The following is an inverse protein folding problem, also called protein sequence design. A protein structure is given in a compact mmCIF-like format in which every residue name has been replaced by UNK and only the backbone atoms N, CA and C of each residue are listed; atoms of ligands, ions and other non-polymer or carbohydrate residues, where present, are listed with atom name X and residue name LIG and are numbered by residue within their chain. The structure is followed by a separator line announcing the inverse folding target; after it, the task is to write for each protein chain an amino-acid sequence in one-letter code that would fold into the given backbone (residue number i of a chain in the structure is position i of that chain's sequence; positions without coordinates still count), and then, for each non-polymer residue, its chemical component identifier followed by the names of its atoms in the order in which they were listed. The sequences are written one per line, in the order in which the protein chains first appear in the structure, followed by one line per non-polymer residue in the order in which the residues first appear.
data_IF_750613855133
#
_entry.id   IF_750613855133
#
_cell.length_a   1.000
_cell.length_b   1.000
_cell.length_c   1.000
_cell.angle_alpha   90.00
_cell.angle_beta   90.00
_cell.angle_gamma   90.00
#
_symmetry.space_group_name_H-M   'P 1'
#
loop_
_entity.id
_entity.type
_entity.pdbx_description
1 polymer ?
#
# COMPACT_ATOMS: atom_id res chain seq x y z
N UNK A 1 19.03 47.52 -58.51
CA UNK A 1 18.82 46.30 -57.65
C UNK A 1 19.15 46.44 -56.02
N UNK A 2 19.45 46.95 -55.28
CA UNK A 2 20.17 47.44 -54.05
C UNK A 2 19.38 47.94 -53.10
N UNK A 3 17.83 48.20 -53.50
CA UNK A 3 17.36 48.96 -52.57
C UNK A 3 16.11 47.61 -51.83
N UNK A 4 15.95 46.99 -52.65
CA UNK A 4 15.24 45.68 -51.87
C UNK A 4 15.79 44.53 -51.08
N UNK A 5 17.37 44.67 -51.31
CA UNK A 5 17.99 43.44 -50.11
C UNK A 5 18.09 44.55 -48.39
N UNK A 6 18.25 45.46 -48.84
CA UNK A 6 18.54 46.67 -47.51
C UNK A 6 17.12 46.20 -47.06
N UNK A 7 15.53 46.12 -47.23
CA UNK A 7 14.65 46.08 -46.52
C UNK A 7 14.47 44.82 -45.80
N UNK A 8 14.82 43.13 -46.70
CA UNK A 8 14.61 41.96 -46.21
C UNK A 8 15.51 41.99 -44.86
N UNK A 9 16.98 42.46 -45.06
CA UNK A 9 17.98 42.63 -44.06
C UNK A 9 17.57 43.55 -42.69
N UNK A 10 16.58 44.16 -43.22
CA UNK A 10 15.97 45.14 -41.40
C UNK A 10 14.79 44.12 -41.30
N UNK A 11 13.96 43.58 -42.21
CA UNK A 11 12.92 43.09 -41.08
C UNK A 11 13.55 41.80 -40.51
N UNK A 12 14.59 41.15 -40.89
CA UNK A 12 14.91 40.00 -40.27
C UNK A 12 15.57 40.17 -39.24
N UNK A 13 16.49 41.41 -38.77
CA UNK A 13 17.02 42.11 -37.65
C UNK A 13 15.85 42.29 -36.62
N UNK A 14 14.73 43.07 -37.39
CA UNK A 14 13.48 43.19 -36.34
C UNK A 14 12.86 41.79 -35.68
N UNK A 15 12.85 41.09 -36.51
CA UNK A 15 12.20 39.87 -35.84
C UNK A 15 13.15 38.88 -34.88
N UNK A 16 14.61 38.82 -35.09
CA UNK A 16 15.54 38.55 -34.08
C UNK A 16 15.72 38.85 -33.04
N UNK A 17 15.40 40.62 -32.66
CA UNK A 17 15.06 41.26 -31.03
C UNK A 17 13.49 41.36 -30.67
N UNK A 18 12.62 40.40 -31.09
CA UNK A 18 11.21 40.25 -30.30
C UNK A 18 11.59 39.38 -29.47
N UNK A 19 12.83 38.37 -29.60
CA UNK A 19 12.89 37.02 -28.73
C UNK A 19 13.74 37.53 -27.52
N UNK A 20 12.97 38.71 -26.90
CA UNK A 20 13.47 39.24 -25.54
C UNK A 20 12.88 38.46 -24.75
N UNK A 21 14.29 37.42 -23.81
CA UNK A 21 13.95 36.79 -22.43
C UNK A 21 12.57 36.75 -21.72
N UNK A 22 12.13 36.02 -21.77
CA UNK A 22 11.49 35.64 -21.03
C UNK A 22 12.12 34.92 -19.44
N UNK A 23 12.62 35.42 -18.31
CA UNK A 23 13.29 35.02 -17.20
C UNK A 23 12.29 34.07 -16.59
N UNK A 24 12.03 32.35 -16.98
CA UNK A 24 11.27 32.00 -16.20
C UNK A 24 12.37 31.65 -14.72
N UNK A 25 11.56 32.09 -13.70
CA UNK A 25 12.16 31.59 -12.65
C UNK A 25 11.21 30.82 -11.89
N UNK A 26 11.41 29.39 -11.85
CA UNK A 26 10.48 28.90 -11.01
C UNK A 26 10.81 28.62 -9.40
N UNK A 27 10.02 29.43 -8.91
CA UNK A 27 9.72 29.37 -7.20
C UNK A 27 9.33 28.24 -6.90
N UNK A 28 10.10 27.61 -5.90
CA UNK A 28 9.51 26.49 -5.56
C UNK A 28 8.72 26.73 -4.39
N UNK A 29 7.49 26.19 -4.49
CA UNK A 29 6.40 26.63 -3.18
C UNK A 29 6.65 25.01 -2.66
N UNK A 30 7.41 24.53 -1.64
CA UNK A 30 7.03 23.80 -0.48
C UNK A 30 5.79 23.86 0.10
N UNK A 31 4.74 23.59 0.07
CA UNK A 31 3.52 23.17 1.12
C UNK A 31 3.40 22.06 1.76
N UNK A 32 4.47 22.03 2.73
CA UNK A 32 3.72 20.96 3.81
C UNK A 32 2.43 20.51 3.68
N UNK A 33 1.96 19.50 3.23
CA UNK A 33 1.36 18.65 3.59
C UNK A 33 1.35 18.20 4.65
N UNK A 34 -0.15 18.43 5.91
CA UNK A 34 -0.11 17.64 6.98
C UNK A 34 -0.28 15.74 6.82
N UNK A 35 0.92 15.41 7.05
CA UNK A 35 0.97 14.10 7.11
C UNK A 35 -0.58 13.42 7.97
N UNK A 36 -0.87 11.92 7.87
CA UNK A 36 -2.11 11.74 8.04
C UNK A 36 -1.68 11.40 9.55
N UNK A 37 -0.60 10.51 9.54
CA UNK A 37 0.01 10.37 11.08
C UNK A 37 1.69 10.85 11.38
N UNK A 38 1.60 12.31 12.54
CA UNK A 38 3.38 12.46 12.67
C UNK A 38 3.65 11.67 13.22
N UNK A 39 4.90 11.23 12.55
CA UNK A 39 5.95 10.01 12.77
C UNK A 39 7.65 11.03 13.60
N UNK A 40 6.93 11.81 13.44
CA UNK A 40 8.30 12.26 14.12
C UNK A 40 8.93 12.50 15.69
N UNK A 41 8.30 12.20 16.21
CA UNK A 41 8.02 12.13 17.59
C UNK A 41 8.89 10.77 18.33
N UNK A 42 8.49 9.07 16.86
CA UNK A 42 9.52 8.52 17.28
C UNK A 42 10.61 8.42 16.51
N UNK A 43 11.55 8.11 17.10
CA UNK A 43 12.71 7.50 16.80
C UNK A 43 12.57 5.99 16.12
N UNK A 44 12.25 5.22 16.33
CA UNK A 44 11.94 3.24 16.35
C UNK A 44 10.71 3.06 15.79
N UNK A 45 10.25 2.06 15.00
CA UNK A 45 8.98 0.85 14.87
C UNK A 45 9.52 -0.16 15.00
N UNK A 46 8.61 -0.66 15.66
CA UNK A 46 8.07 -2.12 16.30
C UNK A 46 7.13 -2.49 15.32
N UNK A 47 7.26 -4.18 14.58
CA UNK A 47 6.16 -4.07 13.56
C UNK A 47 6.04 -5.40 14.21
N UNK A 48 4.54 -5.29 15.68
CA UNK A 48 4.22 -6.64 16.44
C UNK A 48 4.35 -7.95 15.68
N UNK A 49 3.32 -7.46 14.80
CA UNK A 49 2.79 -8.69 14.17
C UNK A 49 0.94 -8.51 13.76
N UNK A 50 0.71 -9.14 12.74
CA UNK A 50 -0.67 -9.35 12.50
C UNK A 50 -1.57 -10.38 13.08
N UNK A 51 -2.87 -10.21 13.16
CA UNK A 51 -3.97 -11.14 12.90
C UNK A 51 -3.68 -11.98 11.43
N UNK A 52 -3.75 -12.63 11.28
CA UNK A 52 -4.08 -13.40 9.34
C UNK A 52 -5.10 -14.24 9.67
N UNK A 53 -6.01 -13.99 8.35
CA UNK A 53 -6.83 -15.06 7.54
C UNK A 53 -7.04 -15.09 6.83
N UNK A 54 -7.77 -15.97 5.69
CA UNK A 54 -8.14 -16.53 4.93
C UNK A 54 -7.51 -17.52 4.35
N UNK A 55 -6.62 -17.34 3.51
CA UNK A 55 -5.61 -18.81 2.48
C UNK A 55 -4.77 -19.19 3.32
N UNK A 56 -4.70 -21.05 3.60
CA UNK A 56 -3.63 -21.08 4.27
C UNK A 56 -2.44 -21.82 3.57
N UNK A 57 -2.54 -21.50 2.48
CA UNK A 57 -1.46 -21.31 1.67
C UNK A 57 -0.27 -20.41 1.78
N UNK A 58 -0.38 -18.56 2.78
CA UNK A 58 0.73 -18.22 3.26
C UNK A 58 0.20 -18.21 4.47
N UNK A 59 1.50 -17.70 5.00
CA UNK A 59 1.38 -17.55 6.38
C UNK A 59 1.60 -15.77 6.76
N UNK A 60 0.15 -15.03 6.83
CA UNK A 60 0.24 -13.86 6.43
C UNK A 60 0.50 -13.05 7.44
N UNK A 61 0.53 -13.69 8.67
CA UNK A 61 1.21 -12.88 9.65
C UNK A 61 2.60 -12.64 9.87
N UNK A 62 3.57 -13.76 9.58
CA UNK A 62 4.97 -13.73 9.16
C UNK A 62 5.00 -13.16 7.76
N UNK A 63 5.13 -13.15 7.07
CA UNK A 63 5.15 -12.66 5.81
C UNK A 63 4.95 -11.49 5.49
N UNK A 64 3.51 -10.47 6.20
CA UNK A 64 3.64 -9.17 6.33
C UNK A 64 4.57 -8.75 7.06
N UNK A 65 4.42 -9.06 8.44
CA UNK A 65 5.68 -8.42 9.37
C UNK A 65 7.40 -8.48 8.44
N UNK A 66 7.62 -9.46 7.92
CA UNK A 66 8.57 -9.53 7.20
C UNK A 66 9.23 -8.46 6.44
N UNK A 67 8.02 -8.57 5.24
CA UNK A 67 7.99 -7.72 4.06
C UNK A 67 8.00 -6.47 4.91
N UNK A 68 7.36 -5.38 5.77
CA UNK A 68 7.08 -4.45 6.13
C UNK A 68 8.37 -4.60 7.00
N UNK A 69 9.23 -5.16 7.64
CA UNK A 69 10.40 -4.39 8.25
C UNK A 69 11.58 -4.07 7.54
N UNK A 70 11.04 -4.91 6.22
CA UNK A 70 12.04 -4.87 4.55
C UNK A 70 12.17 -3.69 4.29
N UNK A 71 11.19 -3.37 3.72
CA UNK A 71 10.51 -1.93 3.32
C UNK A 71 10.50 -0.27 4.07
N UNK A 72 10.22 -0.57 5.77
CA UNK A 72 10.95 0.14 6.95
C UNK A 72 12.09 0.56 6.95
N UNK A 73 12.95 -0.42 6.47
CA UNK A 73 14.67 -0.25 6.86
C UNK A 73 14.81 0.54 5.35
N UNK A 74 14.31 0.13 4.72
CA UNK A 74 15.08 0.97 3.22
C UNK A 74 14.11 2.51 3.07
N UNK A 75 13.03 2.42 3.50
CA UNK A 75 12.28 3.43 3.28
C UNK A 75 12.16 4.52 4.04
N UNK A 76 12.04 4.16 5.53
CA UNK A 76 11.97 5.03 6.19
C UNK A 76 12.96 5.45 7.43
N UNK A 77 13.12 6.78 7.87
CA UNK A 77 14.39 7.39 8.68
C UNK A 77 14.06 6.62 10.10
N UNK A 78 13.12 5.58 10.38
CA UNK A 78 12.95 5.10 11.70
C UNK A 78 13.85 4.17 11.38
N UNK A 79 14.30 3.89 13.23
CA UNK A 79 15.18 2.40 13.33
C UNK A 79 14.21 1.14 13.74
N UNK A 80 14.45 0.48 12.38
CA UNK A 80 13.07 -0.92 12.92
C UNK A 80 13.78 -1.57 13.71
N UNK A 81 12.70 -2.12 14.89
CA UNK A 81 13.12 -3.05 15.83
C UNK A 81 12.90 -4.49 15.42
N UNK A 82 14.20 -5.35 15.89
CA UNK A 82 14.24 -6.97 15.45
C UNK A 82 13.38 -7.19 16.60
N UNK A 83 12.30 -8.10 16.74
CA UNK A 83 11.66 -8.52 17.64
C UNK A 83 11.01 -10.30 17.43
N UNK A 84 10.85 -10.89 17.76
CA UNK A 84 10.39 -12.31 17.58
C UNK A 84 8.51 -11.66 16.86
N UNK A 85 8.00 -12.33 16.46
CA UNK A 85 6.67 -11.92 16.20
C UNK A 85 5.57 -12.45 16.78
N UNK A 86 4.85 -11.35 17.89
CA UNK A 86 4.32 -11.38 18.44
C UNK A 86 2.97 -12.52 18.33
N UNK A 87 2.69 -13.58 18.76
CA UNK A 87 1.56 -14.72 18.16
C UNK A 87 0.26 -14.18 18.77
N UNK A 88 -0.44 -12.22 18.30
CA UNK A 88 -1.42 -11.68 18.51
C UNK A 88 -3.19 -12.70 18.56
N UNK A 89 -2.68 -13.53 17.72
CA UNK A 89 -3.76 -14.59 18.17
C UNK A 89 -3.88 -15.83 19.43
N UNK A 90 -2.96 -15.98 19.84
CA UNK A 90 -2.94 -16.55 21.17
C UNK A 90 -3.28 -15.71 22.48
N UNK A 91 -2.44 -14.80 22.08
CA UNK A 91 -2.84 -13.55 23.26
C UNK A 91 -4.33 -12.88 23.46
N UNK A 92 -4.85 -13.01 21.86
CA UNK A 92 -6.35 -12.49 22.33
C UNK A 92 -7.03 -13.95 22.99
N UNK A 93 -6.79 -15.08 22.45
CA UNK A 93 -7.76 -16.05 23.23
C UNK A 93 -7.42 -16.86 24.68
N UNK A 94 -6.22 -16.78 25.09
CA UNK A 94 -5.62 -16.38 26.58
C UNK A 94 -6.45 -15.45 27.15
N UNK A 95 -6.41 -14.39 26.88
CA UNK A 95 -7.36 -13.05 27.63
C UNK A 95 -8.55 -13.29 27.79
N UNK A 96 -9.22 -13.95 27.22
CA UNK A 96 -10.86 -14.66 27.11
C UNK A 96 -10.85 -15.77 28.02
N UNK A 97 -10.16 -16.23 28.56
CA UNK A 97 -9.74 -17.48 29.17
C UNK A 97 -9.83 -17.32 30.43
N UNK A 98 -10.90 -17.62 31.73
CA UNK A 98 -10.93 -17.08 32.93
C UNK A 98 -10.34 -17.94 33.77
N UNK A 99 -10.10 -19.48 33.47
CA UNK A 99 -9.58 -20.18 34.20
C UNK A 99 -9.06 -21.25 33.10
N UNK A 100 -7.25 -21.26 33.75
CA UNK A 100 -6.66 -22.18 33.34
C UNK A 100 -6.56 -23.68 32.87
N UNK A 101 -7.51 -23.60 31.94
CA UNK A 101 -7.28 -25.03 31.08
C UNK A 101 -6.62 -24.70 30.03
N UNK A 102 -5.57 -25.56 30.28
CA UNK A 102 -4.63 -25.48 28.76
C UNK A 102 -5.13 -25.83 27.38
N UNK A 103 -5.16 -24.69 26.56
CA UNK A 103 -5.53 -25.00 25.78
C UNK A 103 -4.77 -25.06 24.62
N UNK A 104 -4.96 -26.39 24.14
CA UNK A 104 -4.63 -27.11 23.13
C UNK A 104 -5.64 -27.03 22.26
N UNK A 105 -6.19 -25.92 21.80
CA UNK A 105 -7.18 -25.66 21.11
C UNK A 105 -6.92 -25.73 19.39
N UNK A 106 -6.89 -26.28 18.76
CA UNK A 106 -6.54 -25.79 17.46
C UNK A 106 -7.19 -24.22 17.15
N UNK A 107 -6.45 -23.19 17.04
CA UNK A 107 -6.37 -21.59 16.79
C UNK A 107 -7.50 -22.03 15.57
N UNK A 108 -8.74 -21.33 15.64
CA UNK A 108 -9.63 -20.96 14.88
C UNK A 108 -9.32 -20.54 13.66
N UNK A 109 -9.61 -20.71 12.96
CA UNK A 109 -9.48 -20.75 11.04
C UNK A 109 -10.36 -19.44 10.58
N UNK A 110 -9.79 -18.11 10.80
CA UNK A 110 -10.57 -17.24 10.47
C UNK A 110 -10.82 -16.98 8.80
N UNK A 111 -11.90 -17.38 8.19
CA UNK A 111 -12.31 -17.58 7.17
C UNK A 111 -13.02 -15.84 6.60
N UNK A 112 -13.72 -15.44 7.20
CA UNK A 112 -14.65 -14.42 6.91
C UNK A 112 -13.47 -12.86 7.38
N UNK A 113 -14.44 -11.93 7.07
CA UNK A 113 -13.72 -10.82 7.61
C UNK A 113 -15.04 -10.68 9.37
N UNK A 114 -15.66 -11.17 9.47
CA UNK A 114 -16.36 -11.27 10.59
C UNK A 114 -16.09 -11.67 11.79
N UNK A 115 -14.88 -12.92 11.14
CA UNK A 115 -13.90 -13.58 12.05
C UNK A 115 -12.98 -12.79 12.38
N UNK A 116 -13.05 -11.58 12.28
CA UNK A 116 -11.82 -10.88 12.88
C UNK A 116 -12.30 -9.72 14.23
N UNK A 117 -13.76 -9.70 14.16
CA UNK A 117 -14.03 -9.02 15.04
C UNK A 117 -14.03 -9.04 16.39
N UNK A 118 -13.91 -10.01 16.92
CA UNK A 118 -13.62 -10.96 18.06
C UNK A 118 -12.46 -10.45 18.65
N UNK A 119 -11.32 -10.21 17.54
CA UNK A 119 -9.92 -9.49 17.80
C UNK A 119 -9.59 -8.28 17.88
N UNK A 120 -10.53 -7.41 17.92
CA UNK A 120 -10.54 -6.01 17.21
C UNK A 120 -10.47 -5.53 19.02
N UNK A 121 -10.71 -5.51 19.88
CA UNK A 121 -10.35 -5.73 21.37
C UNK A 121 -9.34 -5.91 21.82
N UNK A 122 -8.56 -6.68 21.39
CA UNK A 122 -6.80 -6.22 21.75
C UNK A 122 -6.06 -4.94 21.29
N UNK A 123 -6.80 -4.61 20.29
CA UNK A 123 -5.86 -3.17 19.52
C UNK A 123 -6.47 -2.18 20.72
N UNK A 124 -7.51 -2.43 21.60
CA UNK A 124 -8.20 -1.64 21.95
C UNK A 124 -7.08 -1.64 23.84
N UNK A 125 -6.26 -2.79 23.99
CA UNK A 125 -5.97 -2.68 25.15
C UNK A 125 -4.70 -1.98 25.65
N UNK A 126 -5.00 -0.90 25.77
CA UNK A 126 -3.68 -0.07 26.60
C UNK A 126 -2.71 -0.70 27.29
N UNK A 127 -2.98 -1.46 28.38
CA UNK A 127 -2.16 -1.64 29.51
C UNK A 127 -1.34 -2.99 28.25
N UNK A 128 -1.92 -3.73 28.00
CA UNK A 128 -0.84 -4.58 26.82
C UNK A 128 0.32 -3.88 26.07
N UNK A 129 -0.52 -3.51 25.59
CA UNK A 129 0.56 -2.40 24.57
C UNK A 129 1.54 -1.23 25.39
N UNK A 130 1.36 -0.89 26.46
CA UNK A 130 2.46 -0.19 27.01
C UNK A 130 3.21 -1.16 27.80
N UNK A 131 2.68 -2.22 28.14
CA UNK A 131 3.94 -3.34 28.71
C UNK A 131 5.20 -3.37 27.53
N UNK A 132 4.50 -3.38 26.26
CA UNK A 132 5.14 -4.07 24.94
C UNK A 132 5.82 -2.95 24.93
N UNK A 133 5.54 -1.98 24.44
CA UNK A 133 6.05 -0.26 24.56
C UNK A 133 7.46 -0.05 25.14
N UNK A 134 6.93 -0.60 26.85
CA UNK A 134 8.39 -0.42 27.95
C UNK A 134 9.34 -1.11 27.79
N UNK A 135 9.18 -2.78 27.38
CA UNK A 135 10.41 -3.53 26.69
C UNK A 135 10.87 -2.79 25.36
N UNK A 136 10.50 -2.65 24.44
CA UNK A 136 11.11 -1.94 22.84
C UNK A 136 11.58 -0.68 23.32
N UNK A 137 11.49 0.10 24.46
CA UNK A 137 11.89 1.79 24.48
C UNK A 137 10.65 2.82 23.91
N UNK A 138 9.70 2.54 24.32
CA UNK A 138 8.41 3.03 23.62
C UNK A 138 8.30 3.50 22.21
N UNK A 139 8.87 2.80 21.32
CA UNK A 139 8.33 2.49 19.80
C UNK A 139 7.04 2.76 19.36
N UNK A 140 7.13 2.99 17.82
CA UNK A 140 5.54 3.36 17.07
C UNK A 140 5.80 1.95 16.62
N UNK A 141 4.38 1.20 17.67
CA UNK A 141 3.89 0.08 17.09
C UNK A 141 3.32 -0.02 16.08
N UNK A 142 3.31 -0.85 14.88
CA UNK A 142 2.47 -1.01 13.83
C UNK A 142 2.07 -2.74 14.40
N UNK A 143 0.68 -2.42 14.03
CA UNK A 143 0.22 -4.10 13.99
C UNK A 143 -1.35 -3.95 13.16
N UNK A 144 -1.68 -4.79 13.21
CA UNK A 144 -3.59 -5.32 12.71
C UNK A 144 -3.97 -6.30 12.22
N UNK A 145 -4.78 -6.23 11.57
CA UNK A 145 -5.01 -7.39 10.92
C UNK A 145 -5.06 -7.57 9.07
N UNK A 146 -4.79 -8.69 8.85
CA UNK A 146 -4.57 -9.14 7.11
C UNK A 146 -5.51 -10.51 6.76
N UNK A 147 -6.32 -10.05 5.97
CA UNK A 147 -7.41 -10.86 5.18
C UNK A 147 -6.98 -11.24 3.88
N UNK A 148 -6.55 -12.14 3.58
CA UNK A 148 -6.00 -12.68 1.96
C UNK A 148 -7.06 -14.05 2.02
N UNK A 149 -7.85 -13.57 1.02
CA UNK A 149 -8.69 -14.88 0.58
C UNK A 149 -8.88 -15.12 -0.73
N UNK A 150 -9.25 -15.92 -1.91
CA UNK A 150 -9.76 -16.54 -2.76
C UNK A 150 -10.78 -15.64 -3.74
N UNK A 151 -11.04 -14.67 -4.35
CA UNK A 151 -12.07 -14.43 -5.03
C UNK A 151 -11.94 -14.29 -6.56
N UNK A 152 -13.38 -15.10 -7.14
CA UNK A 152 -13.73 -15.33 -8.41
C UNK A 152 -14.91 -13.92 -8.76
N UNK A 153 -14.42 -13.64 -9.83
CA UNK A 153 -15.83 -12.33 -10.15
C UNK A 153 -16.11 -12.75 -11.70
N UNK A 154 -17.23 -12.81 -12.23
CA UNK A 154 -17.59 -13.12 -13.66
C UNK A 154 -17.97 -11.92 -14.14
N UNK A 155 -17.83 -11.99 -15.35
CA UNK A 155 -17.73 -10.75 -16.31
C UNK A 155 -17.59 -10.88 -17.82
N UNK A 156 -18.06 -10.05 -18.65
CA UNK A 156 -17.57 -9.91 -19.85
C UNK A 156 -16.55 -9.22 -20.10
N UNK A 157 -15.27 -10.29 -20.97
CA UNK A 157 -13.76 -9.44 -21.00
C UNK A 157 -14.27 -9.48 -22.64
N UNK A 158 -13.61 -8.29 -22.95
CA UNK A 158 -13.05 -7.84 -24.72
C UNK A 158 -12.26 -8.50 -24.74
N UNK A 159 -12.27 -9.57 -26.01
CA UNK A 159 -10.71 -10.46 -26.27
C UNK A 159 -10.50 -9.91 -28.05
N UNK A 160 -9.41 -9.47 -28.08
CA UNK A 160 -9.25 -9.08 -29.51
C UNK A 160 -8.69 -10.63 -30.60
N UNK A 161 -9.95 -10.91 -31.65
CA UNK A 161 -9.83 -12.39 -32.05
C UNK A 161 -9.48 -12.06 -33.41
N UNK A 162 -8.24 -12.78 -33.81
CA UNK A 162 -8.18 -12.66 -35.14
C UNK A 162 -8.83 -13.59 -36.24
N UNK A 163 -9.59 -12.74 -36.92
CA UNK A 163 -10.41 -13.33 -37.67
C UNK A 163 -9.77 -12.87 -39.48
N UNK A 164 -9.85 -14.40 -39.87
CA UNK A 164 -9.38 -14.13 -41.38
C UNK A 164 -10.78 -13.86 -41.96
N UNK A 165 -10.02 -13.15 -43.13
CA UNK A 165 -11.47 -12.54 -44.12
C UNK A 165 -11.62 -13.68 -45.12
N UNK A 166 -12.84 -13.96 -45.89
CA UNK A 166 -12.80 -14.62 -46.73
C UNK A 166 -11.40 -14.37 -48.03
N UNK A 167 -11.00 -13.52 -48.21
CA UNK A 167 -9.94 -13.23 -48.83
C UNK A 167 -8.20 -13.35 -48.06
N UNK A 168 -8.57 -14.10 -46.94
CA UNK A 168 -7.08 -14.99 -46.07
C UNK A 168 -6.42 -13.38 -45.46
N UNK A 169 -6.77 -12.68 -45.50
CA UNK A 169 -6.48 -11.23 -44.75
C UNK A 169 -7.00 -10.93 -43.30
N UNK A 170 -5.60 -11.03 -42.37
CA UNK A 170 -6.09 -10.81 -41.11
C UNK A 170 -6.95 -9.75 -40.69
N UNK A 171 -8.13 -9.80 -39.96
CA UNK A 171 -8.39 -8.87 -39.03
C UNK A 171 -8.22 -9.16 -37.77
N UNK A 172 -8.65 -8.12 -36.84
CA UNK A 172 -8.66 -8.40 -35.72
C UNK A 172 -10.04 -8.09 -34.86
N UNK A 173 -10.74 -8.38 -34.76
CA UNK A 173 -12.46 -8.14 -34.27
C UNK A 173 -12.34 -8.19 -32.30
N UNK A 174 -12.56 -7.15 -31.56
CA UNK A 174 -12.82 -7.28 -30.89
C UNK A 174 -14.10 -8.47 -30.14
N UNK A 175 -13.94 -9.80 -29.87
CA UNK A 175 -14.81 -10.17 -29.02
C UNK A 175 -15.46 -10.29 -27.86
N UNK A 176 -16.70 -9.80 -27.34
CA UNK A 176 -16.89 -9.93 -26.08
C UNK A 176 -17.22 -11.09 -25.78
N UNK A 177 -16.51 -12.25 -24.93
CA UNK A 177 -16.94 -13.01 -24.32
C UNK A 177 -17.17 -13.41 -22.60
N UNK A 178 -18.41 -13.88 -22.36
CA UNK A 178 -18.77 -13.82 -20.97
C UNK A 178 -17.29 -14.76 -20.14
N UNK A 179 -16.33 -14.11 -19.15
CA UNK A 179 -15.43 -15.16 -19.02
C UNK A 179 -15.68 -15.13 -16.90
N UNK A 180 -15.20 -16.31 -16.47
CA UNK A 180 -14.88 -15.94 -15.12
C UNK A 180 -13.55 -15.90 -14.59
N UNK A 181 -13.54 -14.81 -13.87
CA UNK A 181 -12.02 -14.15 -13.25
C UNK A 181 -11.64 -14.84 -12.31
N UNK A 182 -10.36 -15.75 -11.85
CA UNK A 182 -10.22 -16.10 -10.42
C UNK A 182 -8.96 -15.71 -10.04
N UNK A 183 -8.64 -15.16 -8.72
CA UNK A 183 -7.48 -13.93 -8.31
C UNK A 183 -7.93 -14.23 -6.61
N UNK A 184 -7.38 -12.97 -6.40
CA UNK A 184 -7.77 -13.08 -4.94
C UNK A 184 -7.80 -11.32 -4.24
N UNK A 185 -7.90 -11.33 -2.77
CA UNK A 185 -8.33 -9.97 -2.48
C UNK A 185 -7.12 -10.01 -1.20
N UNK A 186 -6.61 -8.81 -1.20
CA UNK A 186 -5.94 -8.69 0.37
C UNK A 186 -6.91 -7.10 1.31
N UNK A 187 -6.97 -7.95 2.09
CA UNK A 187 -7.57 -6.70 2.84
C UNK A 187 -6.96 -6.59 4.28
N UNK A 188 -5.60 -5.62 4.24
CA UNK A 188 -5.31 -5.77 5.46
C UNK A 188 -5.68 -3.98 6.76
N UNK A 189 -6.07 -4.57 7.56
CA UNK A 189 -6.33 -3.12 8.70
C UNK A 189 -4.98 -2.88 9.26
N UNK A 190 -4.33 -1.64 9.54
CA UNK A 190 -3.26 -1.43 10.08
C UNK A 190 -3.51 -0.16 11.36
N UNK A 191 -3.15 -0.57 12.58
CA UNK A 191 -3.55 0.15 13.85
C UNK A 191 -1.96 0.47 13.76
N UNK A 192 -1.98 2.06 14.61
CA UNK A 192 -0.71 2.46 14.74
C UNK A 192 -1.35 2.82 16.00
N UNK A 193 -0.12 1.78 17.26
CA UNK A 193 0.09 2.48 18.52
C UNK A 193 1.03 3.12 19.23
N UNK A 194 0.60 4.25 20.22
CA UNK A 194 2.21 4.44 20.60
C UNK A 194 2.89 3.68 22.01
N UNK A 195 4.23 3.60 22.03
CA UNK A 195 4.27 2.73 22.99
C UNK A 195 4.40 3.20 24.10
N UNK A 196 4.97 4.54 24.21
CA UNK A 196 4.31 5.14 25.94
C UNK A 196 3.84 5.36 26.30
N UNK A 197 1.95 5.04 26.09
CA UNK A 197 0.32 5.64 26.37
C UNK A 197 0.50 4.50 25.90
N UNK A 198 0.26 3.41 25.03
CA UNK A 198 -0.48 2.23 24.97
C UNK A 198 -2.03 2.50 24.09
N UNK A 199 -2.14 3.72 23.51
CA UNK A 199 -3.07 4.52 22.97
C UNK A 199 -2.87 4.06 21.14
N UNK A 200 -4.32 3.67 20.66
CA UNK A 200 -4.02 3.48 19.02
C UNK A 200 -4.08 5.44 18.75
N UNK A 201 -3.26 5.60 17.43
CA UNK A 201 -2.78 6.62 17.42
C UNK A 201 -3.65 6.69 16.06
N UNK A 202 -3.81 5.64 14.70
CA UNK A 202 -3.89 5.95 14.21
C UNK A 202 -4.36 4.51 13.27
N UNK A 203 -5.51 4.62 12.48
CA UNK A 203 -6.10 3.34 11.79
C UNK A 203 -6.49 3.07 10.63
N UNK A 204 -6.12 2.55 9.54
CA UNK A 204 -6.15 2.71 8.13
C UNK A 204 -6.28 1.41 7.50
N UNK A 205 -7.26 0.99 6.56
CA UNK A 205 -7.84 0.42 5.91
C UNK A 205 -7.80 0.14 4.54
N UNK A 206 -7.03 -0.91 3.88
CA UNK A 206 -6.42 -0.82 2.57
C UNK A 206 -7.44 -2.42 2.27
N UNK A 207 -7.47 -2.41 0.82
CA UNK A 207 -8.16 -3.00 -0.20
C UNK A 207 -7.81 -3.26 -1.28
N UNK A 208 -6.69 -4.66 -1.61
CA UNK A 208 -6.31 -4.67 -3.28
C UNK A 208 -6.91 -6.15 -3.55
N UNK A 209 -7.30 -5.77 -4.93
CA UNK A 209 -7.67 -7.43 -5.82
C UNK A 209 -6.67 -7.10 -7.07
N UNK A 210 -6.77 -8.41 -7.15
CA UNK A 210 -5.80 -9.21 -8.34
C UNK A 210 -6.84 -10.14 -9.08
N UNK A 211 -7.65 -9.94 -10.37
CA UNK A 211 -8.04 -11.13 -10.90
C UNK A 211 -7.18 -11.50 -12.23
N UNK A 212 -7.10 -12.55 -12.53
CA UNK A 212 -6.32 -13.61 -13.59
C UNK A 212 -7.26 -13.61 -14.48
N UNK A 213 -6.99 -14.31 -15.92
CA UNK A 213 -8.35 -14.52 -16.56
C UNK A 213 -7.88 -16.41 -16.48
N UNK A 214 -9.19 -16.80 -16.78
CA UNK A 214 -8.93 -18.17 -16.56
C UNK A 214 -8.02 -19.13 -17.38
N UNK A 215 -7.48 -18.87 -18.64
CA UNK A 215 -6.03 -19.49 -18.81
C UNK A 215 -4.76 -19.05 -18.06
N UNK A 216 -4.52 -18.37 -17.09
CA UNK A 216 -3.63 -17.75 -16.26
C UNK A 216 -3.95 -17.93 -14.62
N UNK A 217 -3.34 -19.15 -14.24
CA UNK A 217 -3.23 -19.09 -12.71
C UNK A 217 -2.20 -18.79 -11.83
N UNK A 218 -1.88 -17.85 -11.29
CA UNK A 218 -1.13 -17.42 -10.21
C UNK A 218 -0.80 -18.33 -8.94
N UNK A 219 0.06 -18.85 -8.41
CA UNK A 219 0.25 -19.48 -6.75
C UNK A 219 -0.53 -18.11 -5.87
N UNK A 220 -1.13 -18.78 -4.81
CA UNK A 220 -0.79 -18.04 -4.10
C UNK A 220 -0.30 -16.89 -3.25
N UNK A 221 0.72 -17.40 -3.27
CA UNK A 221 2.07 -16.50 -2.31
C UNK A 221 2.61 -15.29 -3.65
N UNK A 222 2.80 -15.59 -4.68
CA UNK A 222 3.00 -15.20 -5.63
C UNK A 222 1.49 -13.36 -5.63
N UNK A 223 0.93 -14.16 -5.66
CA UNK A 223 -0.72 -13.33 -5.84
C UNK A 223 -0.49 -12.29 -4.87
N UNK A 224 0.30 -12.80 -3.24
CA UNK A 224 0.03 -12.02 -2.31
C UNK A 224 1.04 -11.35 -2.02
N UNK A 225 1.99 -11.18 -2.66
CA UNK A 225 3.34 -10.54 -2.86
C UNK A 225 2.87 -9.15 -3.83
N UNK A 226 2.64 -9.56 -4.53
CA UNK A 226 1.84 -8.64 -5.63
C UNK A 226 1.30 -7.66 -5.16
N UNK A 227 0.10 -8.22 -4.46
CA UNK A 227 -0.64 -7.09 -3.74
C UNK A 227 -0.21 -6.35 -2.81
N UNK A 228 0.90 -6.47 -1.47
CA UNK A 228 1.62 -5.71 -1.25
C UNK A 228 2.61 -5.20 -1.93
N UNK A 229 3.24 -5.15 -2.97
CA UNK A 229 3.68 -4.22 -3.24
C UNK A 229 3.27 -3.35 -4.09
N UNK A 230 1.59 -3.22 -3.99
CA UNK A 230 0.84 -2.03 -4.65
C UNK A 230 0.67 -1.38 -3.65
N UNK A 231 0.48 -2.12 -2.34
CA UNK A 231 -0.09 -1.31 -1.12
C UNK A 231 1.21 -1.06 -0.20
N UNK A 232 1.99 -1.10 -0.40
CA UNK A 232 3.78 -0.71 0.43
C UNK A 232 3.74 1.14 -0.07
N UNK A 233 3.84 1.49 -1.51
CA UNK A 233 3.57 2.84 -1.22
C UNK A 233 3.00 3.64 -0.34
N UNK A 234 1.38 3.22 -0.02
CA UNK A 234 0.04 3.69 0.49
C UNK A 234 0.61 3.97 1.67
N UNK A 235 0.71 2.26 2.56
CA UNK A 235 0.99 2.57 3.34
C UNK A 235 1.80 3.10 3.98
N UNK A 236 3.14 3.44 3.06
CA UNK A 236 4.29 4.52 3.83
C UNK A 236 4.10 5.58 3.83
N UNK A 237 3.32 6.23 3.04
CA UNK A 237 2.57 7.54 2.51
C UNK A 237 1.59 7.67 4.07
N UNK A 238 1.01 7.03 4.79
CA UNK A 238 0.76 7.25 5.89
C UNK A 238 1.15 7.61 7.24
N UNK A 239 2.79 7.05 7.25
CA UNK A 239 3.60 7.19 8.47
C UNK A 239 4.60 8.41 7.70
N UNK A 240 4.58 9.39 6.56
CA UNK A 240 5.91 9.58 5.92
C UNK A 240 4.89 10.93 5.98
N UNK A 241 5.79 12.14 6.46
CA UNK A 241 5.35 13.70 6.50
C UNK A 241 6.32 14.61 5.20
N UNK A 242 5.04 13.59 4.36
CA UNK A 242 4.94 14.19 2.85
C UNK A 242 4.98 15.95 2.49
N UNK A 243 6.38 16.29 2.58
CA UNK A 243 6.01 18.03 2.03
C UNK A 243 6.36 17.84 0.42
N UNK A 244 5.45 18.66 0.08
CA UNK A 244 4.97 18.57 -1.48
C UNK A 244 5.27 19.76 -1.97
N UNK A 245 6.59 19.56 -2.69
CA UNK A 245 7.63 20.67 -3.52
C UNK A 245 6.77 20.86 -4.82
N UNK A 246 5.60 21.83 -4.59
CA UNK A 246 4.97 22.55 -6.17
C UNK A 246 6.04 23.78 -6.86
N UNK A 247 6.56 23.70 -8.08
CA UNK A 247 6.83 24.87 -8.57
C UNK A 247 5.44 25.76 -9.48
N UNK A 248 5.72 26.58 -9.30
CA UNK A 248 4.45 27.12 -10.25
C UNK A 248 5.42 28.39 -10.53
N UNK A 249 5.35 27.99 -12.19
CA UNK A 249 6.18 29.12 -13.58
C UNK A 249 4.89 30.13 -13.25
N UNK A 250 5.06 31.34 -13.06
CA UNK A 250 4.45 32.73 -13.29
C UNK A 250 5.20 33.31 -14.64
N UNK A 251 4.12 33.16 -15.55
CA UNK A 251 4.47 33.76 -17.01
C UNK A 251 3.90 35.48 -16.89
N UNK A 252 5.33 36.42 -17.27
CA UNK A 252 5.02 37.73 -17.21
C UNK A 252 4.80 37.81 -18.80
#
# INVERSE_FOLDING_TARGET
MTARLAQTLSSIVLVTMTVGCSSYYEIPIETPIRPKLDVSAFQRVLVAGFISGGSEDVDGNLETTRLLRSQLRTKSEMRVIDSDVLPLMDVATEGRAPNGAEASATLPVIKEDEDLEPYEHLFADVEYWKRIGEEYQQPLIVTGTVMFAPQARSGIVQRDQEVYDSFGRRRVVPVRTYMERKGFVLKPRFVFIDGRTGTVLHSENFREEVLYNANQTSPALSSYFELMDRLIPSFLSTLSSQTIKGSRVLLQ
#
